data_IF_407904774366
#
_entry.id   IF_407904774366
#
_cell.length_a   1.000
_cell.length_b   1.000
_cell.length_c   1.000
_cell.angle_alpha   90.00
_cell.angle_beta   90.00
_cell.angle_gamma   90.00
#
_symmetry.space_group_name_H-M   'P 1'
#
loop_
_entity.id
_entity.type
_entity.pdbx_description
1 polymer ?
#
# COMPACT_ATOMS: atom_id res chain seq x y z
N UNK A 1 1.59 11.48 7.65
CA UNK A 1 2.94 11.18 7.06
C UNK A 1 3.65 12.14 7.75
N UNK A 2 4.34 11.53 8.97
CA UNK A 2 5.72 12.70 9.08
C UNK A 2 6.70 12.65 8.35
N UNK A 3 7.06 14.29 8.51
CA UNK A 3 7.92 14.62 7.52
C UNK A 3 8.67 15.77 8.88
N UNK A 4 10.60 15.53 8.27
CA UNK A 4 11.30 16.09 8.83
C UNK A 4 10.71 17.84 9.45
N UNK A 5 11.14 18.11 10.19
CA UNK A 5 11.22 19.86 10.57
C UNK A 5 11.63 20.55 9.34
N UNK A 6 11.88 21.43 8.80
CA UNK A 6 10.52 22.28 8.90
C UNK A 6 9.53 22.09 7.80
N UNK A 7 9.35 21.05 7.02
CA UNK A 7 7.99 20.63 6.15
C UNK A 7 6.88 20.29 7.49
N UNK A 8 6.14 20.84 6.94
CA UNK A 8 4.52 20.47 7.38
C UNK A 8 4.36 18.59 6.90
N UNK A 9 3.50 18.31 7.66
CA UNK A 9 3.19 16.92 7.82
C UNK A 9 2.39 16.72 6.77
N UNK A 10 2.14 15.58 6.09
CA UNK A 10 1.18 15.14 5.08
C UNK A 10 -0.21 14.31 5.47
N UNK A 11 -1.40 14.46 5.01
CA UNK A 11 -2.05 13.52 5.16
C UNK A 11 -2.72 13.05 3.77
N UNK A 12 -3.56 11.92 3.41
CA UNK A 12 -4.24 11.47 2.38
C UNK A 12 -5.42 11.19 2.54
N UNK A 13 -6.31 10.92 1.79
CA UNK A 13 -7.56 10.42 1.45
C UNK A 13 -8.05 9.44 0.28
N UNK A 14 -8.33 7.99 0.15
CA UNK A 14 -8.26 7.08 -0.88
C UNK A 14 -9.41 6.51 -0.99
N UNK A 15 -9.94 6.44 -1.78
CA UNK A 15 -10.69 5.02 -2.40
C UNK A 15 -10.29 4.19 -2.96
N UNK A 16 -10.29 3.21 -2.60
CA UNK A 16 -9.72 1.61 -2.46
C UNK A 16 -10.58 0.44 -2.85
N UNK A 17 -10.09 0.13 -3.57
CA UNK A 17 -10.77 -1.32 -4.21
C UNK A 17 -10.00 -2.31 -4.20
N UNK A 18 -10.49 -3.72 -4.43
CA UNK A 18 -9.52 -5.00 -4.55
C UNK A 18 -10.15 -5.71 -5.51
N UNK A 19 -9.72 -6.32 -5.99
CA UNK A 19 -10.22 -7.90 -6.61
C UNK A 19 -9.55 -9.45 -6.50
N UNK A 20 -9.90 -9.88 -6.67
CA UNK A 20 -10.00 -11.63 -6.63
C UNK A 20 -9.92 -12.30 -7.98
N UNK A 21 -8.88 -12.66 -8.90
CA UNK A 21 -9.15 -13.76 -9.71
C UNK A 21 -9.90 -15.08 -9.35
N UNK A 22 -10.90 -15.49 -9.68
CA UNK A 22 -11.00 -16.93 -9.55
C UNK A 22 -10.07 -18.20 -10.09
N UNK A 23 -10.14 -17.81 -10.79
CA UNK A 23 -9.25 -19.03 -11.28
C UNK A 23 -7.53 -18.97 -11.38
N UNK A 24 -7.38 -17.95 -11.13
CA UNK A 24 -5.27 -17.77 -10.37
C UNK A 24 -5.26 -17.62 -9.11
N UNK A 25 -6.94 -17.28 -8.32
CA UNK A 25 -5.78 -16.34 -6.73
C UNK A 25 -5.34 -15.45 -7.05
N UNK A 26 -4.74 -14.83 -7.95
CA UNK A 26 -4.80 -13.24 -7.92
C UNK A 26 -5.42 -12.17 -7.40
N UNK A 27 -4.64 -11.35 -6.74
CA UNK A 27 -5.22 -10.35 -6.05
C UNK A 27 -4.86 -8.95 -6.60
N UNK A 28 -5.62 -8.28 -7.23
CA UNK A 28 -5.54 -6.61 -7.26
C UNK A 28 -5.85 -5.80 -6.30
N UNK A 29 -5.13 -5.20 -5.52
CA UNK A 29 -5.79 -3.90 -5.21
C UNK A 29 -5.24 -2.25 -5.82
N UNK A 30 -6.31 -1.81 -5.71
CA UNK A 30 -6.13 -0.20 -6.36
C UNK A 30 -6.41 0.89 -5.48
N UNK A 31 -5.77 1.92 -5.06
CA UNK A 31 -6.65 3.25 -4.50
C UNK A 31 -5.60 4.41 -4.95
N UNK A 32 -7.07 5.06 -5.29
CA UNK A 32 -6.82 6.27 -5.81
C UNK A 32 -6.96 7.57 -4.63
N UNK A 33 -5.96 9.14 -4.69
CA UNK A 33 -6.72 9.90 -4.09
C UNK A 33 -8.21 9.99 -4.39
N UNK A 34 -8.93 10.59 -3.39
CA UNK A 34 -10.04 11.23 -3.26
C UNK A 34 -9.99 12.52 -2.15
N UNK A 35 -9.02 13.58 -2.13
CA UNK A 35 -8.84 14.40 -1.76
C UNK A 35 -9.91 15.40 -0.85
N UNK A 36 -11.05 15.61 -1.38
CA UNK A 36 -12.68 16.11 -0.93
C UNK A 36 -13.65 15.28 -0.25
N UNK A 37 -13.05 13.85 -0.39
CA UNK A 37 -13.83 13.57 0.13
C UNK A 37 -14.02 13.49 1.80
N UNK A 38 -13.36 14.08 2.61
CA UNK A 38 -13.04 14.85 4.15
C UNK A 38 -12.42 16.34 3.90
N UNK A 39 -13.35 17.15 4.89
CA UNK A 39 -12.31 18.41 5.13
C UNK A 39 -10.42 18.03 5.25
N UNK A 40 -10.03 19.26 4.92
CA UNK A 40 -8.33 19.05 5.09
C UNK A 40 -8.25 19.55 6.82
N UNK A 41 -7.21 18.55 7.19
CA UNK A 41 -6.57 18.89 8.83
C UNK A 41 -5.95 20.15 8.99
N UNK A 42 -6.12 21.50 9.89
CA UNK A 42 -5.41 22.12 10.16
C UNK A 42 -3.78 21.61 10.93
N UNK A 43 -3.02 22.63 9.62
CA UNK A 43 -1.20 22.24 9.93
C UNK A 43 -0.98 20.84 8.71
N UNK A 44 -1.40 20.41 8.01
CA UNK A 44 -1.07 19.44 7.29
C UNK A 44 -1.13 19.44 5.87
N UNK A 45 -0.73 18.81 4.76
CA UNK A 45 -0.47 19.51 3.45
C UNK A 45 -1.64 17.90 2.69
N UNK A 46 -2.42 18.46 2.08
CA UNK A 46 -3.50 17.20 1.66
C UNK A 46 -2.58 16.85 0.14
N UNK A 47 -2.54 15.50 0.25
CA UNK A 47 -1.52 14.70 -1.02
C UNK A 47 -3.37 14.31 -2.10
N UNK A 48 -2.68 15.45 -3.09
CA UNK A 48 -3.78 15.82 -4.43
C UNK A 48 -3.92 14.01 -5.41
N UNK A 49 -2.37 14.10 -5.45
CA UNK A 49 -2.14 13.30 -6.63
C UNK A 49 -1.74 11.85 -5.57
N UNK A 50 -2.31 10.69 -5.68
CA UNK A 50 -1.63 9.16 -5.00
C UNK A 50 -2.05 8.35 -6.00
N UNK A 51 -1.78 7.42 -6.29
CA UNK A 51 -1.86 6.31 -7.11
C UNK A 51 -1.25 5.20 -6.37
N UNK A 52 -1.85 4.22 -5.92
CA UNK A 52 -1.33 3.12 -5.13
C UNK A 52 -1.89 1.74 -5.77
N UNK A 53 -1.19 0.69 -5.96
CA UNK A 53 -1.56 -0.51 -6.89
C UNK A 53 -0.55 -1.97 -5.81
N UNK A 54 -1.39 -2.60 -5.90
CA UNK A 54 -0.54 -4.21 -5.41
C UNK A 54 -1.35 -5.14 -6.11
N UNK A 55 -0.33 -6.00 -6.02
CA UNK A 55 -0.44 -7.36 -6.91
C UNK A 55 -0.33 -8.15 -6.42
N UNK A 56 -0.88 -9.31 -5.75
CA UNK A 56 -0.32 -10.79 -4.76
C UNK A 56 -1.04 -11.89 -5.87
N UNK A 57 0.12 -12.45 -6.52
CA UNK A 57 0.05 -13.79 -7.20
C UNK A 57 0.56 -15.19 -6.66
N UNK A 58 -0.70 -15.95 -5.86
CA UNK A 58 -0.17 -16.81 -5.40
C UNK A 58 0.73 -17.73 -5.99
N UNK A 59 1.68 -18.59 -5.50
CA UNK A 59 2.34 -19.76 -6.10
C UNK A 59 2.30 -20.71 -6.02
N UNK A 60 2.81 -21.98 -6.78
CA UNK A 60 2.47 -23.09 -6.20
C UNK A 60 3.48 -24.01 -5.28
N UNK A 61 4.69 -23.23 -5.09
CA UNK A 61 5.30 -23.61 -4.00
C UNK A 61 4.83 -22.91 -2.26
N UNK A 62 3.84 -22.27 -2.53
CA UNK A 62 2.59 -21.50 -1.27
C UNK A 62 3.17 -20.28 -0.82
N UNK A 63 4.21 -19.57 -1.99
CA UNK A 63 4.44 -18.35 -1.25
C UNK A 63 4.13 -17.27 -2.19
N UNK A 64 3.51 -16.10 -1.91
CA UNK A 64 3.14 -15.19 -2.84
C UNK A 64 3.90 -14.46 -3.01
N UNK A 65 4.33 -14.11 -4.48
CA UNK A 65 4.99 -12.86 -5.00
C UNK A 65 3.99 -11.51 -5.12
N UNK A 66 4.40 -10.22 -4.63
CA UNK A 66 3.89 -9.39 -4.53
C UNK A 66 4.95 -8.15 -5.01
N UNK A 67 4.24 -7.20 -6.02
CA UNK A 67 4.23 -5.91 -6.76
C UNK A 67 3.56 -5.10 -6.19
N UNK A 68 4.43 -4.16 -6.02
CA UNK A 68 3.90 -2.57 -5.22
C UNK A 68 4.41 -1.52 -6.05
N UNK A 69 3.49 -0.57 -6.70
CA UNK A 69 3.59 0.47 -7.05
C UNK A 69 2.84 1.62 -6.83
N UNK A 70 3.73 3.00 -6.03
CA UNK A 70 3.54 3.86 -6.07
C UNK A 70 3.60 5.00 -6.87
N UNK A 71 2.75 6.06 -7.14
CA UNK A 71 2.90 7.45 -7.55
C UNK A 71 2.26 8.32 -6.72
N UNK A 72 3.06 9.39 -6.09
CA UNK A 72 2.05 10.18 -5.18
C UNK A 72 3.30 11.89 -5.87
N UNK A 73 2.11 12.26 -5.43
CA UNK A 73 2.38 14.14 -5.56
C UNK A 73 2.37 14.70 -4.17
N UNK A 74 3.82 14.47 -3.19
CA UNK A 74 3.22 14.92 -1.56
C UNK A 74 3.34 16.59 -1.58
N UNK A 75 3.29 17.22 -2.52
CA UNK A 75 2.88 18.47 -2.72
C UNK A 75 3.96 19.60 -2.02
N UNK A 76 3.48 20.38 -1.95
CA UNK A 76 5.07 22.03 -1.18
C UNK A 76 6.04 21.82 -1.88
N UNK A 77 6.96 22.62 -0.88
CA UNK A 77 7.98 22.90 -0.98
C UNK A 77 9.00 21.78 -0.54
N UNK A 78 8.90 20.84 -1.01
CA UNK A 78 9.80 19.84 -0.64
C UNK A 78 11.47 19.79 -1.23
N UNK A 79 12.33 19.50 -0.60
CA UNK A 79 13.98 19.69 -1.13
C UNK A 79 13.93 18.13 -1.93
N UNK A 80 14.75 18.10 -3.25
CA UNK A 80 15.20 17.15 -4.11
C UNK A 80 15.64 16.33 -3.11
N UNK A 81 16.58 16.20 -1.86
CA UNK A 81 17.13 15.43 -1.37
C UNK A 81 16.10 14.47 -0.52
N UNK A 82 14.92 15.15 -0.11
CA UNK A 82 14.15 14.07 0.58
C UNK A 82 13.55 13.47 -0.07
N UNK A 83 13.14 14.09 -1.48
CA UNK A 83 12.18 12.95 -2.35
C UNK A 83 13.07 12.04 -2.92
N UNK A 84 14.33 12.11 -3.22
CA UNK A 84 15.40 10.95 -3.48
C UNK A 84 15.04 9.69 -2.45
N UNK A 85 15.30 10.50 -1.31
CA UNK A 85 15.81 9.62 -0.05
C UNK A 85 13.96 8.40 0.01
N UNK A 86 12.93 9.22 0.10
CA UNK A 86 11.64 8.71 -0.03
C UNK A 86 11.79 7.72 -0.85
N UNK A 87 12.33 7.98 -2.38
CA UNK A 87 12.18 6.73 -3.18
C UNK A 87 13.03 5.86 -3.18
N UNK A 88 14.05 6.03 -2.41
CA UNK A 88 15.18 4.98 -2.44
C UNK A 88 14.62 3.75 -1.28
N UNK A 89 14.75 4.80 -0.29
CA UNK A 89 13.89 3.62 0.83
C UNK A 89 12.80 3.23 1.27
N UNK A 90 11.72 4.16 0.72
CA UNK A 90 10.64 4.16 1.37
C UNK A 90 9.81 2.51 1.12
N UNK A 91 9.79 2.34 -0.38
CA UNK A 91 9.12 1.21 -1.03
C UNK A 91 9.75 -0.28 -0.38
N UNK A 92 11.08 -0.37 0.41
CA UNK A 92 11.96 -1.33 0.66
C UNK A 92 11.70 -1.44 2.21
N UNK A 93 11.28 -0.58 2.82
CA UNK A 93 11.15 -0.56 4.28
C UNK A 93 9.70 -0.82 4.18
N UNK A 94 8.46 -0.46 3.30
CA UNK A 94 7.61 -0.97 3.84
C UNK A 94 7.27 -2.25 2.87
N UNK A 95 7.89 -3.00 2.50
CA UNK A 95 8.10 -4.31 1.72
C UNK A 95 8.56 -4.91 2.95
N UNK A 96 9.50 -4.60 3.75
CA UNK A 96 10.09 -5.60 5.48
C UNK A 96 9.32 -5.36 5.86
N UNK A 97 8.41 -4.22 6.85
CA UNK A 97 7.29 -4.53 7.63
C UNK A 97 6.47 -4.96 7.19
N UNK A 98 5.97 -5.22 5.59
CA UNK A 98 5.09 -5.85 5.35
C UNK A 98 4.74 -7.61 5.68
N UNK A 99 6.21 -7.77 5.47
CA UNK A 99 6.71 -9.34 5.45
C UNK A 99 6.96 -9.42 6.96
N UNK A 100 7.28 -8.74 7.79
CA UNK A 100 7.58 -9.00 9.43
C UNK A 100 5.43 -8.68 9.57
N UNK A 101 4.98 -7.93 9.13
CA UNK A 101 3.21 -7.75 9.84
C UNK A 101 2.78 -9.13 9.60
N UNK A 102 2.68 -10.02 8.10
CA UNK A 102 2.14 -10.83 7.73
C UNK A 102 2.33 -12.05 8.94
N UNK A 103 3.25 -12.17 9.50
CA UNK A 103 3.80 -13.24 10.41
C UNK A 103 3.23 -13.12 11.58
N UNK A 104 2.45 -12.08 11.96
CA UNK A 104 1.64 -11.50 13.20
C UNK A 104 0.52 -12.90 12.98
N UNK A 105 0.42 -13.45 14.24
CA UNK A 105 -0.63 -14.35 14.44
C UNK A 105 -1.80 -13.97 14.22
N UNK A 106 -2.50 -12.75 13.95
CA UNK A 106 -3.88 -12.19 13.88
C UNK A 106 -4.11 -12.44 12.00
N UNK A 107 -3.17 -11.96 11.46
CA UNK A 107 -3.32 -12.94 10.06
C UNK A 107 -3.15 -13.98 9.55
N UNK A 108 -2.22 -14.79 10.51
CA UNK A 108 -1.96 -16.08 9.96
C UNK A 108 -3.38 -17.10 10.44
N UNK A 109 -4.42 -16.47 11.02
CA UNK A 109 -5.34 -17.45 11.13
C UNK A 109 -6.55 -16.30 10.55
N UNK A 110 -6.21 -15.62 10.00
CA UNK A 110 -7.49 -14.51 9.17
C UNK A 110 -8.19 -15.04 8.52
N UNK A 111 -9.40 -15.61 8.32
CA UNK A 111 -10.19 -15.51 7.26
C UNK A 111 -11.49 -14.92 6.68
N UNK A 112 -11.67 -14.18 5.54
CA UNK A 112 -12.54 -13.33 4.68
C UNK A 112 -13.28 -14.13 4.10
N UNK A 113 -14.73 -13.88 4.15
CA UNK A 113 -15.59 -14.93 3.45
C UNK A 113 -15.82 -14.40 1.79
N UNK A 114 -15.06 -13.23 1.49
CA UNK A 114 -14.99 -12.93 0.25
C UNK A 114 -13.26 -12.67 -0.46
N UNK A 115 -12.28 -13.35 0.21
CA UNK A 115 -11.03 -14.19 -0.44
C UNK A 115 -11.13 -15.55 -0.24
N UNK A 116 -10.74 -16.02 -1.51
CA UNK A 116 -11.21 -17.19 -1.75
C UNK A 116 -9.01 -18.37 -1.55
N UNK A 117 -9.26 -18.98 -0.52
CA UNK A 117 -7.60 -19.57 -0.66
C UNK A 117 -7.13 -20.05 -1.92
N UNK A 118 -6.09 -19.83 -2.36
CA UNK A 118 -5.62 -20.43 -3.22
C UNK A 118 -5.03 -22.06 -3.06
N UNK A 119 -5.86 -23.22 -3.49
CA UNK A 119 -5.38 -24.28 -3.03
C UNK A 119 -4.11 -24.80 -3.97
N UNK A 120 -3.30 -24.96 -3.52
CA UNK A 120 -1.73 -25.25 -4.11
C UNK A 120 -1.87 -27.33 -4.52
N UNK A 121 -2.82 -27.53 -3.98
CA UNK A 121 -3.13 -29.38 -4.34
C UNK A 121 -1.88 -29.50 -3.30
N UNK A 122 -1.31 -29.28 -2.26
CA UNK A 122 -0.65 -29.89 -1.48
C UNK A 122 -1.22 -30.53 0.01
N UNK A 123 -1.84 -31.41 0.12
CA UNK A 123 -1.43 -31.86 1.75
C UNK A 123 -0.42 -32.42 1.99
#
# INVERSE_FOLDING_TARGET
MDFPWPMSDRDFVTYSQFKQDEKTGKIISQSIASPEYIPTKNGMVRIELLKIRWELTPLLDGTVQTEYFLLSDPGGSIPDWAINLALDYGPIQSMQKFKALVKDQRYQTASLNFVKDFNTGRR
#
